data_IF_037363021635
#
_entry.id   IF_037363021635
#
_cell.length_a   1.000
_cell.length_b   1.000
_cell.length_c   1.000
_cell.angle_alpha   90.00
_cell.angle_beta   90.00
_cell.angle_gamma   90.00
#
_symmetry.space_group_name_H-M   'P 1'
#
loop_
_entity.id
_entity.type
_entity.pdbx_description
1 polymer ?
#
# COMPACT_ATOMS: atom_id res chain seq x y z
N UNK A 1 15.33 6.08 18.51
CA UNK A 1 15.64 5.08 17.25
C UNK A 1 16.77 5.40 17.06
N UNK A 2 17.33 4.70 16.61
CA UNK A 2 18.99 4.89 16.11
C UNK A 2 18.63 5.08 14.26
N UNK A 3 20.17 5.42 13.60
CA UNK A 3 19.80 6.09 12.08
C UNK A 3 19.02 5.40 11.05
N UNK A 4 19.42 3.99 11.23
CA UNK A 4 19.28 2.61 10.71
C UNK A 4 17.54 2.09 10.62
N UNK A 5 17.15 2.26 11.92
CA UNK A 5 15.55 2.21 12.24
C UNK A 5 14.96 3.49 11.52
N UNK A 6 15.79 4.63 11.60
CA UNK A 6 14.99 5.75 11.25
C UNK A 6 14.61 5.50 9.60
N UNK A 7 15.97 5.35 8.79
CA UNK A 7 15.68 4.71 7.53
C UNK A 7 15.21 3.92 7.06
N UNK A 8 14.84 2.80 7.89
CA UNK A 8 14.07 1.37 7.72
C UNK A 8 12.59 2.16 7.20
N UNK A 9 11.95 2.97 8.37
CA UNK A 9 10.79 3.62 8.34
C UNK A 9 10.08 4.93 7.50
N UNK A 10 11.49 5.33 7.11
CA UNK A 10 11.90 5.82 5.69
C UNK A 10 11.21 5.72 4.31
N UNK A 11 11.83 4.33 4.68
CA UNK A 11 11.62 3.80 3.05
C UNK A 11 10.60 2.80 3.22
N UNK A 12 10.16 2.19 4.01
CA UNK A 12 8.93 1.78 4.18
C UNK A 12 7.52 2.75 3.90
N UNK A 13 7.66 4.21 4.56
CA UNK A 13 6.69 4.89 4.39
C UNK A 13 6.45 5.55 2.85
N UNK A 14 7.44 5.42 2.45
CA UNK A 14 7.75 6.21 0.56
C UNK A 14 7.00 4.58 -0.41
N UNK A 15 6.97 3.60 0.19
CA UNK A 15 6.47 2.17 -0.34
C UNK A 15 4.71 2.27 -0.06
N UNK A 16 4.51 2.55 0.93
CA UNK A 16 3.64 2.81 1.46
C UNK A 16 2.48 4.11 1.11
N UNK A 17 3.27 5.22 1.08
CA UNK A 17 2.76 6.56 0.14
C UNK A 17 2.93 6.22 -1.29
N UNK A 18 3.60 5.20 -2.14
CA UNK A 18 3.71 4.97 -3.28
C UNK A 18 2.29 3.87 -3.95
N UNK A 19 2.26 3.40 -2.98
CA UNK A 19 1.22 2.32 -2.91
C UNK A 19 -0.41 2.79 -2.77
N UNK A 20 -0.77 3.78 -1.87
CA UNK A 20 -1.59 4.45 -2.00
C UNK A 20 -1.53 5.24 -3.08
N UNK A 21 -1.10 5.95 -3.73
CA UNK A 21 -1.17 6.50 -4.68
C UNK A 21 -1.67 5.90 -6.19
N UNK A 22 -1.02 4.86 -5.94
CA UNK A 22 -1.42 3.53 -7.41
C UNK A 22 -2.30 3.14 -7.16
N UNK A 23 -3.03 2.86 -5.84
CA UNK A 23 -4.29 2.34 -5.70
C UNK A 23 -5.32 3.15 -5.61
N UNK A 24 -4.98 4.27 -5.29
CA UNK A 24 -6.50 5.14 -5.92
C UNK A 24 -6.50 5.27 -7.15
N UNK A 25 -5.62 5.64 -7.93
CA UNK A 25 -5.37 5.39 -9.14
C UNK A 25 -6.03 4.36 -10.12
N UNK A 26 -6.57 3.35 -9.61
CA UNK A 26 -7.48 2.54 -10.13
C UNK A 26 -8.97 2.36 -9.63
N UNK A 27 -9.14 2.91 -8.80
CA UNK A 27 -10.39 3.67 -8.16
C UNK A 27 -11.39 3.99 -9.21
N UNK A 28 -12.81 3.49 -9.65
CA UNK A 28 -13.56 3.83 -10.39
C UNK A 28 -15.08 3.05 -10.39
N UNK A 29 -15.87 3.42 -10.78
CA UNK A 29 -17.56 2.89 -11.01
C UNK A 29 -17.29 1.73 -11.62
N UNK A 30 -17.55 0.91 -10.84
CA UNK A 30 -17.39 -0.67 -11.18
C UNK A 30 -16.26 -1.22 -11.00
N UNK A 31 -15.23 -0.59 -10.29
CA UNK A 31 -13.90 -1.66 -10.37
C UNK A 31 -14.04 -2.43 -8.93
N UNK A 32 -13.38 -3.67 -8.88
CA UNK A 32 -13.20 -4.94 -8.22
C UNK A 32 -12.74 -4.13 -7.05
N UNK A 33 -13.43 -4.18 -5.77
CA UNK A 33 -12.15 -3.77 -4.81
C UNK A 33 -11.06 -4.84 -4.32
N UNK A 34 -11.32 -6.31 -4.39
CA UNK A 34 -10.09 -7.19 -4.69
C UNK A 34 -9.19 -6.94 -5.67
N UNK A 35 -9.92 -6.85 -6.73
CA UNK A 35 -8.52 -5.88 -7.97
C UNK A 35 -7.48 -5.18 -7.40
N UNK A 36 -8.68 -3.86 -6.79
CA UNK A 36 -7.58 -3.07 -6.42
C UNK A 36 -6.74 -3.43 -5.24
N UNK A 37 -7.44 -3.76 -4.57
CA UNK A 37 -6.46 -4.29 -2.96
C UNK A 37 -5.20 -5.47 -3.43
N UNK A 38 -5.52 -6.43 -4.07
CA UNK A 38 -4.22 -7.40 -4.79
C UNK A 38 -3.25 -6.77 -5.37
N UNK A 39 -3.50 -5.77 -6.35
CA UNK A 39 -2.26 -4.63 -6.68
C UNK A 39 -1.90 -3.96 -6.47
N UNK A 40 -2.47 -3.27 -5.27
CA UNK A 40 -2.04 -2.03 -4.93
C UNK A 40 -0.73 -3.10 -4.00
N UNK A 41 -1.55 -3.80 -2.89
CA UNK A 41 -0.62 -5.10 -2.00
C UNK A 41 0.99 -5.13 -2.86
N UNK A 42 0.48 -5.83 -4.25
CA UNK A 42 1.39 -6.15 -5.33
C UNK A 42 2.78 -5.19 -5.60
N UNK A 43 1.74 -3.75 -6.14
CA UNK A 43 2.65 -2.70 -6.25
C UNK A 43 3.65 -2.17 -5.36
N UNK A 44 3.05 -2.20 -3.93
CA UNK A 44 4.29 -2.26 -2.62
C UNK A 44 5.20 -3.19 -2.36
N UNK A 45 5.11 -4.38 -2.42
CA UNK A 45 6.22 -5.33 -3.09
C UNK A 45 6.97 -5.05 -4.13
N UNK A 46 6.39 -4.88 -5.14
CA UNK A 46 7.59 -4.40 -5.69
C UNK A 46 8.27 -3.25 -5.87
N UNK A 47 8.65 -2.51 -4.89
CA UNK A 47 9.22 -2.10 -4.32
C UNK A 47 10.58 -2.29 -3.96
N UNK A 48 10.92 -3.66 -3.51
CA UNK A 48 12.19 -4.14 -3.24
C UNK A 48 11.93 -5.19 -2.31
N UNK A 49 12.81 -6.10 -2.21
CA UNK A 49 12.87 -7.22 -1.53
C UNK A 49 12.77 -7.37 0.15
N UNK A 50 13.47 -6.00 0.58
CA UNK A 50 12.72 -5.80 1.87
C UNK A 50 11.86 -5.00 2.43
N UNK A 51 10.77 -5.00 1.06
CA UNK A 51 10.00 -4.19 1.64
C UNK A 51 8.32 -5.35 1.24
N UNK A 52 7.42 -5.31 2.82
CA UNK A 52 6.82 -6.04 3.06
C UNK A 52 5.42 -5.11 3.36
N UNK A 53 4.32 -6.13 3.41
CA UNK A 53 3.37 -5.70 3.94
C UNK A 53 2.89 -5.96 5.78
N UNK A 54 2.47 -4.63 6.44
CA UNK A 54 2.56 -4.25 7.93
C UNK A 54 1.04 -5.17 7.92
N UNK A 55 -0.19 -5.05 7.10
CA UNK A 55 -1.44 -5.28 7.31
C UNK A 55 -1.70 -5.51 5.87
N UNK A 56 -2.62 -6.66 5.38
CA UNK A 56 -3.57 -6.49 4.22
C UNK A 56 -4.08 -4.70 4.11
N UNK A 57 -4.06 -4.86 2.37
CA UNK A 57 -5.01 -3.55 1.79
C UNK A 57 -6.30 -3.60 2.11
N UNK A 58 -6.79 -2.54 3.16
CA UNK A 58 -7.96 -2.14 2.75
C UNK A 58 -8.42 -1.53 2.14
N UNK A 59 -10.19 -1.38 1.56
CA UNK A 59 -11.38 -0.49 0.88
C UNK A 59 -12.08 -0.63 1.67
N UNK A 60 -12.22 0.69 2.46
CA UNK A 60 -13.66 0.67 3.29
C UNK A 60 -14.65 1.44 2.49
N UNK A 61 -16.19 1.37 1.91
CA UNK A 61 -16.81 1.89 1.69
C UNK A 61 -18.04 2.53 2.92
N UNK A 62 -18.34 3.64 2.38
CA UNK A 62 -19.33 4.65 3.61
C UNK A 62 -19.17 4.15 4.67
N UNK A 63 -20.15 2.98 5.20
CA UNK A 63 -20.59 2.52 6.99
C UNK A 63 -19.64 1.45 7.03
N UNK A 64 -18.66 1.08 6.07
CA UNK A 64 -17.35 0.09 6.77
C UNK A 64 -16.16 0.61 7.00
N UNK A 65 -15.71 0.30 8.35
CA UNK A 65 -14.80 0.87 8.76
C UNK A 65 -13.39 -0.16 9.69
#
# INVERSE_FOLDING_TARGET
MDEDAIEKHRRAGKAAAAGLKFGAGLIREGASMLEVADRTERFILDQGEDVGLAFPCNIAIDDVA
#
